data_IF_188913679326
#
_entry.id   IF_188913679326
#
_cell.length_a   1.000
_cell.length_b   1.000
_cell.length_c   1.000
_cell.angle_alpha   90.00
_cell.angle_beta   90.00
_cell.angle_gamma   90.00
#
_symmetry.space_group_name_H-M   'P 1'
#
loop_
_entity.id
_entity.type
_entity.pdbx_description
1 polymer ?
#
# COMPACT_ATOMS: atom_id res chain seq x y z
N UNK A 1 18.89 -2.05 22.09
CA UNK A 1 17.90 -2.65 21.28
C UNK A 1 16.64 -2.19 20.88
N UNK A 2 15.87 -2.01 20.07
CA UNK A 2 14.77 -1.01 19.95
C UNK A 2 13.82 -2.12 19.04
N UNK A 3 12.90 -2.28 20.11
CA UNK A 3 11.94 -3.30 19.43
C UNK A 3 10.68 -2.74 18.45
N UNK A 4 10.59 -2.77 17.41
CA UNK A 4 10.46 -1.94 16.53
C UNK A 4 8.55 -2.50 16.39
N UNK A 5 7.87 -1.78 17.39
CA UNK A 5 6.31 -2.13 17.77
C UNK A 5 5.92 -1.92 16.02
N UNK A 6 4.86 -2.76 15.83
CA UNK A 6 4.14 -2.74 14.17
C UNK A 6 3.55 -1.31 14.57
N UNK A 7 3.50 -0.59 15.59
CA UNK A 7 1.98 0.60 15.56
C UNK A 7 2.68 1.76 16.41
N UNK A 8 3.96 2.18 16.23
CA UNK A 8 4.80 2.84 17.34
C UNK A 8 5.14 4.11 16.07
N UNK A 9 4.49 4.91 16.40
CA UNK A 9 5.38 6.03 15.83
C UNK A 9 4.90 6.62 14.02
N UNK A 10 4.11 6.82 13.56
CA UNK A 10 3.75 7.62 12.13
C UNK A 10 4.97 9.02 12.31
N UNK A 11 5.82 8.58 12.04
CA UNK A 11 6.27 9.73 10.96
C UNK A 11 6.37 8.91 9.22
N UNK A 12 5.63 10.04 8.60
CA UNK A 12 5.47 9.39 7.11
C UNK A 12 4.39 7.82 6.96
N UNK A 13 3.72 7.45 7.17
CA UNK A 13 2.65 6.60 6.36
C UNK A 13 3.13 5.99 5.38
N UNK A 14 3.93 7.02 4.32
CA UNK A 14 4.57 6.45 3.15
C UNK A 14 5.64 5.12 3.78
N UNK A 15 6.33 5.41 4.60
CA UNK A 15 7.10 3.92 5.04
C UNK A 15 6.57 2.75 5.31
N UNK A 16 5.39 2.50 6.02
CA UNK A 16 4.36 1.20 5.96
C UNK A 16 4.34 0.75 4.82
N UNK A 17 3.68 1.65 4.06
CA UNK A 17 3.22 1.25 2.40
C UNK A 17 4.14 0.67 1.69
N UNK A 18 5.47 1.63 2.03
CA UNK A 18 7.02 0.94 1.11
C UNK A 18 7.02 0.15 1.18
N UNK A 19 7.22 -0.24 2.72
CA UNK A 19 7.55 -1.81 3.28
C UNK A 19 6.50 -2.90 2.23
N UNK A 20 5.14 -2.65 2.94
CA UNK A 20 4.23 -3.28 2.56
C UNK A 20 4.26 -3.95 0.94
N UNK A 21 4.32 -2.87 -0.01
CA UNK A 21 4.24 -3.29 -1.10
C UNK A 21 5.56 -2.96 -2.13
N UNK A 22 6.66 -3.51 -0.70
CA UNK A 22 8.05 -3.72 -1.60
C UNK A 22 8.22 -4.57 -3.16
N UNK A 23 7.62 -5.80 -2.97
CA UNK A 23 7.55 -6.82 -4.29
C UNK A 23 6.90 -6.34 -5.18
N UNK A 24 6.01 -5.40 -5.25
CA UNK A 24 5.17 -4.70 -6.05
C UNK A 24 5.72 -4.64 -7.55
N UNK A 25 5.15 -4.89 -8.71
CA UNK A 25 5.77 -4.96 -9.87
C UNK A 25 4.11 -5.03 -10.82
N UNK A 26 3.72 -3.74 -11.42
CA UNK A 26 2.90 -2.97 -12.19
C UNK A 26 2.86 -3.31 -13.69
N UNK A 27 4.84 -3.73 -13.90
CA UNK A 27 5.55 -2.83 -14.81
C UNK A 27 5.30 -1.75 -15.76
N UNK A 28 5.03 -0.97 -14.82
CA UNK A 28 5.10 0.48 -14.91
C UNK A 28 5.21 1.14 -13.75
N UNK A 29 6.35 1.59 -13.25
CA UNK A 29 7.15 2.32 -11.88
C UNK A 29 5.78 3.88 -11.57
N UNK A 30 5.32 4.20 -12.51
CA UNK A 30 4.15 5.44 -12.24
C UNK A 30 2.94 4.96 -11.75
N UNK A 31 3.00 3.51 -12.34
CA UNK A 31 1.46 2.70 -11.18
C UNK A 31 2.00 2.44 -10.00
N UNK A 32 3.27 1.97 -10.32
CA UNK A 32 3.41 1.31 -8.77
C UNK A 32 3.17 2.37 -7.75
N UNK A 33 3.95 3.53 -7.97
CA UNK A 33 3.90 5.23 -6.90
C UNK A 33 2.63 5.53 -6.94
N UNK A 34 1.47 4.95 -7.90
CA UNK A 34 -0.07 5.80 -8.03
C UNK A 34 -0.32 4.68 -6.83
N UNK A 35 -0.37 3.28 -7.20
CA UNK A 35 -1.35 2.53 -6.50
C UNK A 35 -0.26 2.94 -4.50
N UNK A 36 0.39 2.91 -4.60
CA UNK A 36 1.35 2.84 -2.87
C UNK A 36 0.90 4.76 -2.50
N UNK A 37 0.18 5.77 -3.34
CA UNK A 37 -0.29 7.06 -2.62
C UNK A 37 -1.72 6.59 -2.29
N UNK A 38 -2.61 5.91 -3.61
CA UNK A 38 -3.69 5.58 -3.16
C UNK A 38 -3.76 4.64 -1.71
N UNK A 39 -3.30 3.65 -1.95
CA UNK A 39 -3.55 2.56 -0.48
C UNK A 39 -3.06 4.03 0.90
N UNK A 40 -2.11 4.80 0.60
CA UNK A 40 -1.45 5.55 1.68
C UNK A 40 -2.88 6.38 2.27
N UNK A 41 -3.57 7.05 1.21
CA UNK A 41 -5.26 8.12 1.29
C UNK A 41 -5.83 7.36 2.00
N UNK A 42 -6.13 6.09 1.39
CA UNK A 42 -7.47 5.26 1.56
C UNK A 42 -7.24 5.10 3.12
N UNK A 43 -6.01 4.26 3.54
CA UNK A 43 -5.99 3.99 4.69
C UNK A 43 -6.22 4.95 6.03
N UNK A 44 -6.01 6.49 5.56
CA UNK A 44 -6.03 7.68 6.39
C UNK A 44 -8.02 7.38 6.70
N UNK A 45 -8.55 7.77 5.36
CA UNK A 45 -9.65 8.26 5.26
C UNK A 45 -10.83 6.73 4.82
N UNK A 46 -10.58 5.96 5.51
CA UNK A 46 -10.96 4.85 4.88
C UNK A 46 -12.80 4.86 5.67
N UNK A 47 -13.53 4.41 4.20
CA UNK A 47 -14.95 4.64 4.60
C UNK A 47 -15.59 5.91 3.79
N UNK A 48 -15.41 6.32 2.74
CA UNK A 48 -16.06 7.50 2.44
C UNK A 48 -15.26 7.77 1.13
N UNK A 49 -15.81 8.10 -0.10
CA UNK A 49 -15.81 8.24 -1.69
C UNK A 49 -14.19 8.56 -2.17
N UNK A 50 -13.59 8.12 -3.24
CA UNK A 50 -12.42 8.16 -4.01
C UNK A 50 -12.19 9.93 -4.26
N UNK A 51 -13.52 10.72 -4.55
CA UNK A 51 -13.10 11.68 -4.22
C UNK A 51 -12.60 12.96 -2.94
N UNK A 52 -13.69 12.41 -1.48
CA UNK A 52 -13.51 12.76 -0.34
C UNK A 52 -12.34 12.50 0.40
N UNK A 53 -11.49 11.00 -0.08
CA UNK A 53 -10.42 10.93 0.10
C UNK A 53 -9.33 11.56 -0.62
N UNK A 54 -9.36 12.24 -1.67
CA UNK A 54 -8.28 12.51 -2.64
C UNK A 54 -8.19 14.19 -2.61
N UNK A 55 -9.48 14.92 -1.88
CA UNK A 55 -10.00 16.40 -1.94
C UNK A 55 -9.52 17.14 -3.07
N UNK A 56 -9.06 16.57 -4.67
CA UNK A 56 -8.55 17.59 -5.68
C UNK A 56 -9.28 16.40 -6.47
N UNK A 57 -9.21 17.10 -7.90
CA UNK A 57 -10.22 16.52 -9.00
C UNK A 57 -8.90 15.81 -9.78
N UNK A 58 -7.17 16.01 -9.66
CA UNK A 58 -6.32 15.63 -10.42
C UNK A 58 -5.87 14.52 -9.96
N UNK A 59 -5.96 14.34 -8.92
CA UNK A 59 -5.54 12.49 -7.83
C UNK A 59 -6.83 11.82 -7.88
N UNK A 60 -8.46 12.30 -7.86
CA UNK A 60 -9.24 11.46 -8.06
C UNK A 60 -9.37 10.99 -9.03
N UNK A 61 -9.43 11.48 -10.31
CA UNK A 61 -9.17 11.29 -12.01
C UNK A 61 -8.07 10.20 -11.95
N UNK A 62 -7.10 10.70 -11.65
CA UNK A 62 -5.28 9.26 -11.44
C UNK A 62 -5.69 8.10 -10.71
N UNK A 63 -6.42 8.57 -9.70
CA UNK A 63 -7.40 7.00 -9.12
C UNK A 63 -8.27 5.89 -9.78
N UNK A 64 -9.01 6.91 -10.35
CA UNK A 64 -10.25 6.31 -11.28
C UNK A 64 -9.47 5.26 -12.74
N UNK A 65 -8.72 6.36 -13.12
CA UNK A 65 -8.04 5.82 -14.27
C UNK A 65 -7.06 4.66 -13.60
N UNK A 66 -6.27 4.25 -12.80
CA UNK A 66 -5.56 3.59 -11.77
C UNK A 66 -6.55 1.97 -12.16
N UNK A 67 -7.75 2.18 -11.41
CA UNK A 67 -8.58 1.39 -11.24
C UNK A 67 -9.19 0.70 -12.62
N UNK A 68 -9.33 1.80 -13.43
CA UNK A 68 -9.93 1.12 -15.03
C UNK A 68 -8.38 0.56 -16.17
N UNK A 69 -7.52 0.61 -15.50
CA UNK A 69 -6.30 0.58 -16.19
C UNK A 69 -6.21 -1.53 -16.71
N UNK A 70 -6.34 -2.02 -18.07
CA UNK A 70 -6.73 -3.38 -18.01
C UNK A 70 -5.05 -3.81 -17.29
N UNK A 71 -4.23 -3.23 -17.29
CA UNK A 71 -2.87 -4.01 -16.54
C UNK A 71 -2.60 -3.91 -15.19
N UNK A 72 -3.83 -3.47 -14.28
CA UNK A 72 -3.74 -3.34 -13.27
C UNK A 72 -4.86 -4.49 -12.75
N UNK A 73 -4.39 -5.62 -12.13
CA UNK A 73 -5.10 -6.58 -12.05
C UNK A 73 -5.17 -6.36 -10.64
N UNK A 74 -6.38 -7.12 -9.97
CA UNK A 74 -6.46 -7.84 -8.58
C UNK A 74 -5.31 -8.48 -8.21
N UNK A 75 -4.88 -9.26 -9.00
CA UNK A 75 -3.83 -10.23 -8.39
C UNK A 75 -2.90 -9.89 -8.22
N UNK A 76 -2.34 -8.65 -9.16
CA UNK A 76 -0.76 -7.87 -8.66
C UNK A 76 -0.91 -6.95 -7.28
N UNK A 77 -2.21 -6.43 -7.28
CA UNK A 77 -2.61 -5.72 -6.16
C UNK A 77 -2.17 -6.71 -4.84
N UNK A 78 -2.95 -7.67 -4.43
CA UNK A 78 -3.09 -8.38 -3.61
C UNK A 78 -1.71 -9.44 -3.39
N UNK A 79 -1.32 -9.64 -4.18
CA UNK A 79 0.08 -10.37 -4.00
C UNK A 79 1.19 -10.01 -2.97
N UNK A 80 1.12 -8.50 -3.50
CA UNK A 80 2.55 -8.03 -2.47
C UNK A 80 2.11 -8.03 -0.90
N UNK A 81 0.86 -8.02 -0.81
CA UNK A 81 0.26 -7.43 0.59
C UNK A 81 0.07 -9.06 1.52
N UNK A 82 -0.05 -9.98 0.26
CA UNK A 82 -0.75 -11.30 0.77
C UNK A 82 1.73 -12.02 1.18
N UNK A 83 2.64 -11.35 0.50
CA UNK A 83 3.83 -11.79 0.65
C UNK A 83 4.21 -11.05 1.79
N UNK A 84 3.60 -9.71 2.03
CA UNK A 84 4.25 -9.06 3.68
C UNK A 84 3.91 -9.59 4.68
N UNK A 85 2.40 -10.11 4.55
CA UNK A 85 1.85 -10.67 5.52
C UNK A 85 2.43 -12.03 6.05
N UNK A 86 2.95 -12.83 4.96
CA UNK A 86 3.77 -13.92 4.97
C UNK A 86 5.11 -13.86 5.82
N UNK A 87 5.64 -12.98 5.08
CA UNK A 87 7.16 -12.66 6.02
C UNK A 87 6.73 -11.97 7.64
N UNK A 88 6.21 -11.35 7.68
CA UNK A 88 6.19 -11.15 8.97
C UNK A 88 5.92 -12.36 10.09
N UNK A 89 4.74 -13.13 9.47
CA UNK A 89 4.43 -14.35 10.05
C UNK A 89 5.88 -15.17 10.77
N UNK A 90 6.64 -15.05 9.12
CA UNK A 90 8.27 -15.84 9.27
C UNK A 90 9.16 -15.58 9.95
N UNK A 91 8.86 -14.16 9.99
CA UNK A 91 9.80 -13.20 10.66
C UNK A 91 9.64 -13.25 12.23
N UNK A 92 8.62 -13.66 12.74
CA UNK A 92 7.79 -13.52 14.14
C UNK A 92 8.42 -14.93 15.03
N UNK A 93 7.80 -15.82 13.90
CA UNK A 93 8.53 -17.60 14.39
C UNK A 93 9.75 -17.86 14.80
N UNK A 94 11.14 -16.89 13.81
CA UNK A 94 11.97 -16.86 13.99
C UNK A 94 12.78 -16.75 15.67
N UNK A 95 11.98 -15.18 15.68
CA UNK A 95 12.21 -15.05 17.36
C UNK A 95 11.68 -15.54 18.71
N UNK A 96 10.88 -16.25 18.34
CA UNK A 96 10.38 -17.27 19.53
C UNK A 96 11.16 -18.52 19.73
N UNK A 97 11.95 -18.96 18.70
CA UNK A 97 12.72 -20.09 19.24
C UNK A 97 14.04 -19.59 19.45
#
# INVERSE_FOLDING_TARGET
MNTKHWSSTLGTELDWVEEEYLSLNLGDKRLDQRLKKIVSVMTKRGGTSLPDIFGNWSDTKGAYRFFFKSKVCYDKIIFPHRQSTRNEFKNKKQYWY
#
